data_IF_131530921932
#
_entry.id   IF_131530921932
#
_cell.length_a   1.000
_cell.length_b   1.000
_cell.length_c   1.000
_cell.angle_alpha   90.00
_cell.angle_beta   90.00
_cell.angle_gamma   90.00
#
_symmetry.space_group_name_H-M   'P 1'
#
loop_
_entity.id
_entity.type
_entity.pdbx_description
1 polymer ?
#
# COMPACT_ATOMS: atom_id res chain seq x y z
N UNK A 1 -30.89 7.51 0.67
CA UNK A 1 -30.36 8.52 1.60
C UNK A 1 -29.18 7.78 2.40
N UNK A 2 -28.27 8.76 2.24
CA UNK A 2 -27.18 9.18 2.74
C UNK A 2 -26.02 9.67 2.20
N UNK A 3 -25.33 10.57 2.22
CA UNK A 3 -24.56 11.46 2.06
C UNK A 3 -23.60 10.44 2.05
N UNK A 4 -22.33 9.74 1.97
CA UNK A 4 -21.30 9.37 2.33
C UNK A 4 -19.98 10.17 1.94
N UNK A 5 -20.10 11.02 2.91
CA UNK A 5 -18.76 12.54 3.14
C UNK A 5 -17.79 10.75 3.22
N UNK A 6 -17.03 11.19 2.13
CA UNK A 6 -15.75 10.47 1.94
C UNK A 6 -14.54 11.30 2.21
N UNK A 7 -14.31 11.38 3.77
CA UNK A 7 -13.00 12.38 4.39
C UNK A 7 -11.82 11.32 3.49
N UNK A 8 -11.79 11.43 1.75
CA UNK A 8 -10.22 11.17 1.51
C UNK A 8 -9.23 12.02 1.48
N UNK A 9 -8.47 11.91 1.72
CA UNK A 9 -7.33 12.62 1.45
C UNK A 9 -6.07 12.17 0.61
N UNK A 10 -5.37 13.27 -0.14
CA UNK A 10 -4.55 12.76 -0.71
C UNK A 10 -3.00 13.37 -0.96
N UNK A 11 -2.18 12.60 -1.02
CA UNK A 11 -0.68 13.43 -0.35
C UNK A 11 0.15 12.93 -2.16
N UNK A 12 1.20 14.51 -2.20
CA UNK A 12 2.07 14.48 -3.12
C UNK A 12 3.11 14.53 -2.73
N UNK A 13 4.01 13.47 -3.40
CA UNK A 13 5.32 13.01 -2.21
C UNK A 13 6.23 13.62 -4.10
N UNK A 14 7.45 14.28 -4.32
CA UNK A 14 8.04 14.80 -5.38
C UNK A 14 9.38 14.10 -5.27
N UNK A 15 10.50 14.06 -5.96
CA UNK A 15 11.76 13.83 -6.06
C UNK A 15 12.05 14.40 -4.56
N UNK A 16 11.76 16.37 -4.92
CA UNK A 16 13.01 16.52 -3.80
C UNK A 16 12.32 16.52 -2.64
N UNK A 17 11.33 15.69 -2.29
CA UNK A 17 10.78 15.18 -1.26
C UNK A 17 11.35 13.22 -0.94
N UNK A 18 11.49 13.04 -1.84
CA UNK A 18 12.09 11.40 -1.67
C UNK A 18 13.91 11.53 -1.37
N UNK A 19 14.39 12.80 -2.47
CA UNK A 19 15.82 12.96 -2.27
C UNK A 19 16.55 13.40 -0.71
N UNK A 20 15.33 14.05 0.00
CA UNK A 20 15.62 14.87 1.23
C UNK A 20 15.33 13.61 2.11
N UNK A 21 14.81 12.85 2.13
CA UNK A 21 13.82 11.71 2.96
C UNK A 21 14.53 11.34 4.03
N UNK A 22 14.73 11.30 5.15
CA UNK A 22 15.86 10.82 6.11
C UNK A 22 16.11 9.24 6.04
N UNK A 23 17.24 8.60 5.87
CA UNK A 23 17.79 7.00 5.80
C UNK A 23 17.23 6.69 7.24
N UNK A 24 16.90 6.96 8.14
CA UNK A 24 17.00 6.38 9.51
C UNK A 24 15.46 7.04 10.11
N UNK A 25 14.32 6.19 10.22
CA UNK A 25 12.95 5.94 10.62
C UNK A 25 12.64 5.85 12.01
N UNK A 26 12.01 7.65 12.40
CA UNK A 26 10.39 7.17 12.86
C UNK A 26 10.14 8.59 12.81
N UNK A 27 8.62 9.32 12.60
CA UNK A 27 8.23 9.98 12.60
C UNK A 27 8.41 11.84 12.67
N UNK A 28 8.43 11.88 11.04
CA UNK A 28 8.27 12.70 9.83
C UNK A 28 6.72 13.42 9.60
N UNK A 29 6.11 12.62 10.00
CA UNK A 29 4.19 12.41 9.84
C UNK A 29 3.79 12.58 10.95
N UNK A 30 3.19 13.43 11.82
CA UNK A 30 2.09 13.19 12.41
C UNK A 30 1.02 12.65 12.06
N UNK A 31 0.63 11.30 13.17
CA UNK A 31 -0.08 10.42 13.15
C UNK A 31 -1.79 11.12 13.31
N UNK A 32 -1.46 11.86 13.89
CA UNK A 32 -2.98 13.33 13.90
C UNK A 32 -3.42 13.69 12.85
N UNK A 33 -2.76 13.39 11.86
CA UNK A 33 -2.99 14.00 10.39
C UNK A 33 -4.01 13.19 9.92
N UNK A 34 -3.86 12.14 10.15
CA UNK A 34 -4.78 11.33 9.42
C UNK A 34 -5.80 9.97 10.38
N UNK A 35 -6.46 11.01 11.44
CA UNK A 35 -7.52 10.39 12.44
C UNK A 35 -8.74 10.17 11.60
N UNK A 36 -9.29 11.47 10.90
CA UNK A 36 -10.86 11.31 9.90
C UNK A 36 -10.54 10.82 8.75
N UNK A 37 -9.49 10.47 8.30
CA UNK A 37 -8.91 9.89 7.15
C UNK A 37 -9.47 8.68 6.39
N UNK A 38 -10.69 8.42 6.42
CA UNK A 38 -10.70 7.02 6.04
C UNK A 38 -9.93 6.06 5.27
N UNK A 39 -9.98 6.73 4.08
CA UNK A 39 -8.82 6.41 3.45
C UNK A 39 -7.88 7.84 2.68
N UNK A 40 -6.74 7.25 2.38
CA UNK A 40 -6.17 8.53 1.93
C UNK A 40 -5.26 7.47 0.43
N UNK A 41 -4.53 8.73 -0.25
CA UNK A 41 -3.75 7.94 -1.30
C UNK A 41 -2.42 9.06 -1.11
N UNK A 42 -1.26 8.29 -1.56
CA UNK A 42 -0.14 8.57 -1.62
C UNK A 42 0.44 8.49 -3.21
N UNK A 43 1.15 9.93 -3.90
CA UNK A 43 1.30 9.72 -5.06
C UNK A 43 2.32 9.95 -4.86
N UNK A 44 3.74 8.94 -5.51
CA UNK A 44 4.82 9.40 -5.74
C UNK A 44 6.20 8.90 -6.98
N UNK A 45 6.71 9.44 -7.09
CA UNK A 45 7.25 9.15 -8.20
C UNK A 45 8.02 7.85 -8.32
N UNK A 46 7.52 7.31 -9.36
CA UNK A 46 8.25 5.63 -9.77
C UNK A 46 10.09 5.26 -9.83
N UNK A 47 10.53 5.62 -8.58
CA UNK A 47 11.65 5.09 -8.22
C UNK A 47 12.31 4.52 -7.20
N UNK A 48 13.12 3.30 -6.88
CA UNK A 48 13.94 2.91 -5.89
C UNK A 48 13.37 3.12 -4.48
N UNK A 49 13.92 4.71 -4.27
CA UNK A 49 14.29 5.11 -2.53
C UNK A 49 12.24 5.52 -2.54
N UNK A 50 11.24 5.41 -3.19
CA UNK A 50 9.60 5.66 -3.35
C UNK A 50 9.38 4.32 -2.21
N UNK A 51 9.91 3.08 -2.55
CA UNK A 51 9.07 2.53 -1.67
C UNK A 51 9.41 2.39 -0.03
N UNK A 52 10.45 2.80 0.66
CA UNK A 52 10.85 3.24 1.71
C UNK A 52 9.75 4.31 2.12
N UNK A 53 9.57 5.71 1.72
CA UNK A 53 9.32 6.43 1.91
C UNK A 53 7.03 5.88 1.77
N UNK A 54 6.82 5.59 0.92
CA UNK A 54 5.89 4.70 1.13
C UNK A 54 5.21 4.09 1.93
N UNK A 55 6.09 3.34 2.45
CA UNK A 55 6.05 2.71 3.57
C UNK A 55 5.83 3.06 4.90
N UNK A 56 6.90 4.52 4.58
CA UNK A 56 6.74 5.28 6.03
C UNK A 56 5.40 5.93 6.67
N UNK A 57 4.57 6.70 4.92
CA UNK A 57 3.55 7.01 5.17
C UNK A 57 2.00 6.03 5.54
N UNK A 58 2.43 4.98 5.17
CA UNK A 58 1.13 4.08 5.30
C UNK A 58 1.65 3.46 6.93
N UNK A 59 3.00 3.72 7.11
CA UNK A 59 3.12 3.44 8.98
C UNK A 59 1.98 4.50 9.42
N UNK A 60 2.68 5.84 9.08
CA UNK A 60 1.94 7.29 9.83
C UNK A 60 0.45 7.31 9.64
N UNK A 61 -0.13 6.45 9.11
CA UNK A 61 -1.32 6.29 8.00
C UNK A 61 -2.07 5.06 9.38
N UNK A 62 -1.86 4.20 9.64
CA UNK A 62 -1.75 3.12 10.46
C UNK A 62 -1.97 3.42 12.09
N UNK A 63 -0.91 3.98 12.43
CA UNK A 63 -0.59 4.79 13.57
C UNK A 63 -2.33 5.55 13.94
N UNK A 64 -2.21 6.72 12.82
CA UNK A 64 -3.28 7.87 12.96
C UNK A 64 -4.85 6.72 12.95
N UNK A 65 -4.99 5.62 12.40
CA UNK A 65 -6.44 4.95 12.59
C UNK A 65 -5.94 3.84 13.81
N UNK A 66 -5.71 4.20 15.05
CA UNK A 66 -5.06 3.29 15.98
C UNK A 66 -4.86 1.83 15.56
N UNK A 67 -4.15 1.63 14.37
CA UNK A 67 -3.56 0.43 14.12
C UNK A 67 -2.30 -0.53 14.48
N UNK A 68 -2.08 -0.78 15.57
CA UNK A 68 -1.19 -0.66 16.55
C UNK A 68 -0.93 -2.72 16.34
N UNK A 69 -1.65 -3.73 16.09
CA UNK A 69 -1.55 -4.74 15.95
C UNK A 69 -0.73 -5.64 15.32
N UNK A 70 0.28 -6.13 15.18
CA UNK A 70 1.48 -6.91 14.32
C UNK A 70 0.81 -7.60 13.33
N UNK A 71 -0.02 -8.44 13.57
CA UNK A 71 -0.71 -9.26 12.85
C UNK A 71 -1.56 -8.77 11.78
N UNK A 72 -1.49 -7.45 12.10
CA UNK A 72 -2.29 -6.78 10.89
C UNK A 72 -1.58 -5.44 10.37
N UNK A 73 -0.15 -5.01 10.94
CA UNK A 73 0.68 -4.42 10.39
C UNK A 73 1.89 -4.65 9.33
N UNK A 74 2.43 -6.08 9.99
CA UNK A 74 3.34 -7.06 9.47
C UNK A 74 2.44 -7.61 7.70
N UNK A 75 1.60 -8.04 7.88
CA UNK A 75 1.05 -7.99 6.68
C UNK A 75 0.87 -7.39 5.11
N UNK A 76 0.22 -6.05 5.92
CA UNK A 76 -0.20 -4.82 5.00
C UNK A 76 0.84 -4.23 4.45
N UNK A 77 2.08 -3.68 5.14
CA UNK A 77 3.53 -3.35 4.87
C UNK A 77 4.21 -4.01 4.06
N UNK A 78 4.22 -5.49 4.25
CA UNK A 78 4.93 -6.66 3.42
C UNK A 78 4.00 -6.37 1.83
N UNK A 79 2.50 -6.45 2.13
CA UNK A 79 2.11 -6.53 0.63
C UNK A 79 2.17 -5.11 -0.45
N UNK A 80 2.04 -3.79 0.40
CA UNK A 80 2.56 -2.98 0.26
C UNK A 80 3.95 -2.46 -0.80
N UNK A 81 5.06 -3.47 0.22
CA UNK A 81 6.55 -3.09 -0.13
C UNK A 81 6.52 -4.60 -1.19
N UNK A 82 5.74 -5.29 -1.56
CA UNK A 82 5.93 -6.03 -3.42
C UNK A 82 5.20 -5.25 -4.37
N UNK A 83 3.95 -5.11 -4.05
CA UNK A 83 2.79 -4.14 -4.76
C UNK A 83 3.60 -2.82 -5.22
N UNK A 84 4.17 -2.56 -4.41
CA UNK A 84 4.78 -0.74 -4.79
C UNK A 84 6.04 -1.33 -5.48
N UNK A 85 7.29 -1.91 -5.20
CA UNK A 85 7.64 -2.32 -6.04
C UNK A 85 8.02 -2.93 -7.66
N UNK A 86 7.54 -4.13 -7.27
CA UNK A 86 6.61 -4.78 -8.89
C UNK A 86 6.02 -3.29 -9.26
N UNK A 87 5.29 -2.22 -9.18
CA UNK A 87 4.58 -0.84 -9.58
C UNK A 87 5.94 0.00 -10.14
N UNK A 88 7.07 0.06 -9.84
CA UNK A 88 8.47 0.36 -10.16
C UNK A 88 9.11 -0.08 -11.22
N UNK A 89 9.14 -1.38 -10.79
CA UNK A 89 9.83 -2.52 -11.73
C UNK A 89 9.75 -2.60 -13.06
N UNK A 90 8.30 -2.89 -13.02
CA UNK A 90 7.13 -3.58 -14.54
C UNK A 90 6.52 -1.84 -15.25
N UNK A 91 5.97 -0.59 -14.42
CA UNK A 91 5.39 0.44 -15.23
C UNK A 91 6.71 1.03 -15.77
N UNK A 92 6.12 1.38 -17.39
CA UNK A 92 6.52 2.94 -18.00
C UNK A 92 6.20 4.01 -17.08
N UNK A 93 5.46 4.05 -16.35
CA UNK A 93 4.81 4.98 -15.58
C UNK A 93 5.84 6.04 -14.76
N UNK A 94 5.45 7.50 -15.21
CA UNK A 94 6.35 8.02 -14.02
C UNK A 94 6.46 8.66 -12.55
N UNK A 95 4.71 7.97 -12.08
CA UNK A 95 4.30 7.90 -10.81
C UNK A 95 3.27 7.11 -10.38
N UNK A 96 3.49 6.27 -9.27
CA UNK A 96 2.87 5.52 -8.52
C UNK A 96 1.79 5.87 -7.72
N UNK A 97 0.48 5.46 -7.64
CA UNK A 97 -0.53 6.15 -6.20
C UNK A 97 -0.46 4.75 -5.39
N UNK A 98 -0.37 4.90 -4.21
CA UNK A 98 -0.61 4.30 -3.60
C UNK A 98 -1.97 4.75 -2.41
N UNK A 99 -3.25 4.01 -2.53
CA UNK A 99 -4.49 4.21 -1.80
C UNK A 99 -4.36 3.01 -0.44
N UNK A 100 -4.87 3.30 0.53
CA UNK A 100 -5.47 1.99 1.90
C UNK A 100 -6.39 3.06 2.44
N UNK A 101 -6.91 1.93 2.61
CA UNK A 101 -8.34 2.79 3.38
C UNK A 101 -9.01 1.66 3.91
N UNK A 102 -9.71 1.98 5.48
CA UNK A 102 -9.88 0.33 5.97
C UNK A 102 -11.92 0.00 5.66
N UNK A 103 -12.36 -0.54 5.59
CA UNK A 103 -13.57 -0.82 5.42
C UNK A 103 -13.84 -2.35 6.14
N UNK A 104 -15.26 -2.38 6.63
CA UNK A 104 -15.78 -3.72 6.69
C UNK A 104 -14.86 -4.74 7.27
N UNK A 105 -13.98 -4.58 8.22
CA UNK A 105 -12.77 -5.54 8.86
C UNK A 105 -11.57 -5.53 8.29
N UNK A 106 -11.43 -4.84 6.97
CA UNK A 106 -10.54 -5.32 6.06
C UNK A 106 -9.69 -4.05 6.10
N UNK A 107 -8.62 -3.56 5.98
CA UNK A 107 -7.23 -2.72 5.25
C UNK A 107 -7.53 -3.12 3.88
N UNK A 108 -7.76 -2.47 2.54
CA UNK A 108 -7.82 -2.23 1.39
C UNK A 108 -6.17 -1.49 1.11
N UNK A 109 -5.62 -2.30 0.00
CA UNK A 109 -4.81 -1.72 -0.80
C UNK A 109 -4.42 -1.88 -1.84
N UNK A 110 -4.36 -0.34 -2.62
CA UNK A 110 -4.11 -0.38 -3.91
C UNK A 110 -2.87 0.18 -4.43
N UNK A 111 -2.25 0.01 -5.66
CA UNK A 111 -0.96 0.41 -6.18
C UNK A 111 -0.99 0.36 -7.40
N UNK A 112 -1.34 1.96 -8.19
CA UNK A 112 -1.87 1.95 -9.55
C UNK A 112 -0.77 2.96 -10.18
N UNK A 113 -0.53 3.13 -11.24
CA UNK A 113 0.58 3.08 -11.97
C UNK A 113 -0.10 3.63 -13.81
N UNK A 114 0.10 4.63 -14.44
CA UNK A 114 -0.29 4.66 -15.61
C UNK A 114 0.79 5.02 -16.60
N UNK A 115 1.28 3.51 -16.76
CA UNK A 115 2.39 3.23 -17.92
C UNK A 115 2.16 1.80 -18.29
N UNK A 116 1.16 0.90 -18.47
CA UNK A 116 1.49 -0.14 -18.43
C UNK A 116 2.16 -0.89 -20.07
N UNK A 117 3.42 -0.62 -20.21
CA UNK A 117 3.31 -1.90 -20.95
C UNK A 117 2.83 -3.27 -20.60
N UNK A 118 2.70 -4.02 -21.97
CA UNK A 118 2.15 -5.58 -21.68
C UNK A 118 3.00 -6.28 -21.14
N UNK A 119 4.24 -6.12 -20.25
CA UNK A 119 4.90 -6.70 -19.68
C UNK A 119 5.00 -6.49 -18.44
N UNK A 120 3.86 -6.03 -17.55
CA UNK A 120 3.74 -6.05 -16.54
C UNK A 120 3.30 -7.57 -15.93
N UNK A 121 3.79 -8.42 -14.98
CA UNK A 121 3.96 -9.23 -14.80
C UNK A 121 2.35 -10.10 -14.42
N UNK A 122 2.11 -10.77 -15.60
CA UNK A 122 1.18 -11.50 -15.82
C UNK A 122 0.96 -12.68 -14.81
N UNK A 123 0.34 -12.95 -14.47
CA UNK A 123 0.37 -14.46 -13.22
C UNK A 123 1.12 -15.50 -14.02
N UNK A 124 2.35 -15.63 -14.31
CA UNK A 124 2.46 -16.29 -14.84
C UNK A 124 3.16 -17.46 -13.95
N UNK A 125 3.01 -18.93 -13.35
CA UNK A 125 2.78 -19.46 -12.56
C UNK A 125 4.84 -19.45 -12.50
N UNK A 126 5.47 -19.05 -11.40
CA UNK A 126 6.61 -19.24 -10.89
C UNK A 126 7.94 -20.24 -12.22
N UNK A 127 8.58 -19.99 -12.97
CA UNK A 127 9.41 -20.64 -13.58
C UNK A 127 10.68 -20.52 -12.56
N UNK A 128 10.80 -21.81 -11.70
CA UNK A 128 11.71 -22.43 -10.68
C UNK A 128 13.00 -21.40 -10.47
N UNK A 129 13.01 -20.55 -11.66
CA UNK A 129 14.44 -19.47 -11.30
C UNK A 129 14.44 -18.07 -11.35
N UNK A 130 13.01 -17.63 -10.84
CA UNK A 130 12.81 -15.81 -10.96
C UNK A 130 12.07 -15.86 -9.63
N UNK A 131 12.89 -15.04 -8.76
CA UNK A 131 12.49 -14.74 -7.54
C UNK A 131 11.35 -13.74 -7.59
N UNK A 132 11.14 -13.60 -8.55
CA UNK A 132 9.75 -12.52 -8.84
C UNK A 132 8.69 -13.49 -8.85
N UNK A 133 8.35 -14.78 -8.62
CA UNK A 133 6.98 -15.53 -8.47
C UNK A 133 6.94 -15.46 -6.71
N UNK A 134 7.41 -15.10 -5.68
CA UNK A 134 7.41 -15.28 -4.51
C UNK A 134 6.44 -14.25 -3.70
N UNK A 135 7.28 -12.70 -4.78
CA UNK A 135 6.28 -11.48 -3.70
C UNK A 135 4.98 -11.30 -4.38
N UNK A 136 4.11 -12.51 -5.20
CA UNK A 136 2.66 -12.47 -5.09
C UNK A 136 2.45 -13.69 -4.77
N UNK A 137 2.94 -15.41 -4.18
CA UNK A 137 2.96 -15.96 -3.33
C UNK A 137 2.47 -15.05 -1.49
N UNK A 138 3.12 -14.49 -1.42
CA UNK A 138 3.40 -13.79 0.42
C UNK A 138 2.01 -12.32 0.11
N UNK A 139 1.66 -11.97 -0.91
CA UNK A 139 0.36 -11.47 -1.50
C UNK A 139 -0.65 -12.07 -1.24
N UNK A 140 -0.54 -13.19 -1.98
CA UNK A 140 -1.54 -14.32 -1.80
C UNK A 140 -1.91 -14.49 -0.53
N UNK A 141 -0.81 -15.05 0.22
CA UNK A 141 -1.35 -15.48 1.62
C UNK A 141 -1.77 -14.35 2.81
N UNK A 142 -1.13 -13.13 2.63
CA UNK A 142 -1.46 -11.97 3.42
C UNK A 142 -2.57 -11.51 3.47
N UNK A 143 -3.55 -12.03 1.82
CA UNK A 143 -4.64 -11.00 1.70
C UNK A 143 -6.10 -12.35 1.18
N UNK A 144 -7.15 -11.91 1.81
CA UNK A 144 -8.17 -12.27 2.25
C UNK A 144 -8.88 -12.27 0.73
N UNK A 145 -8.47 -11.32 -0.22
CA UNK A 145 -8.50 -11.22 -1.81
C UNK A 145 -7.37 -10.19 -2.02
N UNK A 146 -7.21 -10.23 -3.26
CA UNK A 146 -6.47 -9.56 -4.02
C UNK A 146 -6.47 -10.00 -6.17
N UNK A 147 -6.21 -8.92 -6.48
CA UNK A 147 -6.07 -8.54 -7.87
C UNK A 147 -5.31 -7.76 -8.44
N UNK A 148 -5.58 -7.60 -9.97
CA UNK A 148 -5.59 -7.22 -10.58
C UNK A 148 -6.36 -6.29 -11.63
N UNK A 149 -6.36 -4.78 -11.29
CA UNK A 149 -7.63 -4.22 -13.00
C UNK A 149 -6.65 -3.52 -13.99
N UNK A 150 -6.84 -3.68 -15.29
CA UNK A 150 -6.29 -3.17 -16.24
C UNK A 150 -7.30 -2.11 -16.95
N UNK A 151 -7.10 -0.97 -17.07
CA UNK A 151 -8.23 0.39 -17.54
C UNK A 151 -8.14 0.40 -19.27
N UNK A 152 -8.66 1.45 -19.69
CA UNK A 152 -8.58 0.93 -21.33
C UNK A 152 -7.62 1.84 -21.73
N UNK A 153 -6.94 2.80 -20.83
CA UNK A 153 -5.62 3.19 -20.87
C UNK A 153 -4.54 2.89 -20.56
N UNK A 154 -4.60 1.61 -20.61
CA UNK A 154 -3.42 0.68 -20.36
C UNK A 154 -2.81 0.95 -18.73
N UNK A 155 -3.72 1.69 -18.00
CA UNK A 155 -3.71 2.32 -16.31
C UNK A 155 -3.60 1.02 -15.72
N UNK A 156 -2.73 0.23 -14.63
CA UNK A 156 -2.59 -1.13 -14.01
C UNK A 156 -2.98 -0.57 -12.63
N UNK A 157 -3.91 -1.15 -11.77
CA UNK A 157 -4.15 -1.38 -10.63
C UNK A 157 -3.84 -2.79 -9.97
N UNK A 158 -2.86 -2.79 -8.95
CA UNK A 158 -3.16 -4.29 -8.45
C UNK A 158 -3.40 -4.12 -6.47
N UNK A 159 -4.23 -4.52 -6.35
CA UNK A 159 -4.91 -4.55 -4.95
C UNK A 159 -4.96 -6.06 -4.57
N UNK A 160 -4.78 -5.31 -2.89
CA UNK A 160 -5.27 -6.33 -2.22
C UNK A 160 -5.85 -6.03 -0.84
N UNK A 161 -6.81 -7.04 -0.17
CA UNK A 161 -7.83 -6.46 0.84
C UNK A 161 -7.09 -7.66 1.89
N UNK A 162 -6.76 -7.46 3.08
CA UNK A 162 -6.01 -7.87 3.90
C UNK A 162 -6.69 -7.29 5.57
N UNK A 163 -7.05 -8.78 6.14
CA UNK A 163 -7.73 -8.79 7.41
C UNK A 163 -7.74 -8.12 8.20
N UNK A 164 -8.65 -7.07 8.82
CA UNK A 164 -7.82 -6.48 10.91
C UNK A 164 -8.07 -7.63 11.29
N UNK A 165 -6.89 -7.90 12.06
CA UNK A 165 -6.90 -9.12 13.08
C UNK A 165 -7.90 -8.19 14.24
N UNK A 166 -8.87 -8.17 14.75
CA UNK A 166 -9.15 -7.62 16.25
C UNK A 166 -8.11 -7.59 17.38
N UNK A 167 -7.17 -6.88 17.14
CA UNK A 167 -6.21 -6.95 18.66
C UNK A 167 -7.22 -7.60 20.02
N UNK A 168 -6.80 -8.55 20.14
CA UNK A 168 -6.65 -9.19 21.66
C UNK A 168 -6.17 -7.97 22.61
N UNK A 169 -6.96 -7.64 23.12
CA UNK A 169 -6.83 -6.82 24.27
C UNK A 169 -6.47 -7.86 25.31
N UNK A 170 -5.26 -8.31 25.41
CA UNK A 170 -4.73 -9.21 26.52
C UNK A 170 -4.23 -7.86 27.57
N UNK A 171 -5.03 -8.12 28.60
CA UNK A 171 -4.44 -7.36 29.82
C UNK A 171 -5.21 -6.32 30.25
N UNK A 172 -6.05 -6.28 30.73
CA UNK A 172 -6.43 -5.90 32.51
C UNK A 172 -7.76 -6.07 32.66
N UNK A 173 -7.48 -6.85 34.15
CA UNK A 173 -8.38 -7.14 35.03
C UNK A 173 -7.82 -8.94 35.77
N UNK A 174 -8.07 -8.88 37.00
CA UNK A 174 -8.75 -8.08 37.68
C UNK A 174 -8.22 -6.80 38.57
#
# INVERSE_FOLDING_TARGET
MLPTTTHSAEVMVTARHIASWPRERNALIPADCWRSAQRVAFRLPAVKRAVPVCRNLVRAWLDGQGIDDDDTRYPVLLVLSELFTNAIQYSAGRRVTCRIWRSEGLLHLEVHDRGGTASVPLMRRPAQTQEHGRGLELVAHCSSRWGRRTEADSSCTVWAAIPLTAGVRNGMAP
#
